data_IF_429166120887
#
_entry.id   IF_429166120887
#
_cell.length_a   1.000
_cell.length_b   1.000
_cell.length_c   1.000
_cell.angle_alpha   90.00
_cell.angle_beta   90.00
_cell.angle_gamma   90.00
#
_symmetry.space_group_name_H-M   'P 1'
#
loop_
_entity.id
_entity.type
_entity.pdbx_description
1 polymer ?
#
# COMPACT_ATOMS: atom_id res chain seq x y z
N UNK A 1 -27.11 -2.03 38.23
CA UNK A 1 -27.42 -3.47 37.60
C UNK A 1 -28.29 -2.97 36.00
N UNK A 2 -27.07 -1.76 35.84
CA UNK A 2 -27.04 -1.53 33.84
C UNK A 2 -26.67 -1.98 32.74
N UNK A 3 -27.55 -2.71 32.00
CA UNK A 3 -26.93 -3.10 31.07
C UNK A 3 -26.10 -2.78 30.24
N UNK A 4 -24.90 -3.42 30.15
CA UNK A 4 -23.62 -3.45 28.91
C UNK A 4 -24.68 -3.77 27.39
N UNK A 5 -24.63 -2.57 26.75
CA UNK A 5 -24.82 -2.71 25.76
C UNK A 5 -23.66 -2.46 24.84
N UNK A 6 -23.29 -3.88 23.96
CA UNK A 6 -21.38 -4.01 23.55
C UNK A 6 -21.74 -3.37 22.69
N UNK A 7 -22.74 -2.21 21.75
CA UNK A 7 -22.66 -2.20 20.21
C UNK A 7 -22.48 -0.47 20.56
N UNK A 8 -22.59 0.23 21.96
CA UNK A 8 -22.26 1.87 22.13
C UNK A 8 -20.84 2.04 22.36
N UNK A 9 -19.99 1.21 22.79
CA UNK A 9 -18.38 0.98 23.18
C UNK A 9 -17.77 0.85 21.53
N UNK A 10 -17.88 0.25 20.43
CA UNK A 10 -17.96 -0.12 19.11
C UNK A 10 -18.10 1.41 18.51
N UNK A 11 -19.22 2.03 18.12
CA UNK A 11 -20.01 2.77 17.86
C UNK A 11 -18.87 4.23 17.91
N UNK A 12 -18.23 4.57 19.68
CA UNK A 12 -17.62 5.67 20.08
C UNK A 12 -16.15 5.10 19.59
N UNK A 13 -15.45 4.00 19.30
CA UNK A 13 -14.38 3.83 18.65
C UNK A 13 -14.50 4.08 17.38
N UNK A 14 -15.15 4.23 16.62
CA UNK A 14 -15.57 4.51 15.01
C UNK A 14 -14.91 5.92 14.89
N UNK A 15 -16.16 6.85 15.99
CA UNK A 15 -15.85 7.99 15.95
C UNK A 15 -14.68 8.59 16.35
N UNK A 16 -13.76 8.39 17.19
CA UNK A 16 -12.55 8.44 17.85
C UNK A 16 -11.84 8.56 16.72
N UNK A 17 -11.72 7.05 15.98
CA UNK A 17 -10.82 7.16 15.03
C UNK A 17 -11.31 8.48 13.74
N UNK A 18 -11.92 8.75 13.18
CA UNK A 18 -11.75 9.47 11.96
C UNK A 18 -11.39 10.77 12.60
N UNK A 19 -11.92 11.33 14.32
CA UNK A 19 -11.61 12.63 14.68
C UNK A 19 -10.21 12.42 14.65
N UNK A 20 -9.63 11.29 15.15
CA UNK A 20 -7.73 10.73 15.07
C UNK A 20 -7.81 11.13 14.24
N UNK A 21 -7.56 11.25 13.20
CA UNK A 21 -7.12 11.14 11.70
C UNK A 21 -6.61 12.49 11.72
N UNK A 22 -8.16 13.52 11.65
CA UNK A 22 -8.17 14.80 11.34
C UNK A 22 -7.15 15.93 12.20
N UNK A 23 -6.70 15.11 13.48
CA UNK A 23 -5.60 16.00 14.39
C UNK A 23 -4.83 15.34 14.30
N UNK A 24 -3.98 14.52 13.78
CA UNK A 24 -2.89 13.89 13.49
C UNK A 24 -2.32 14.59 11.74
N UNK A 25 -3.39 15.25 11.13
CA UNK A 25 -2.63 15.23 9.84
C UNK A 25 -1.24 16.16 9.37
N UNK A 26 -1.12 16.76 10.25
CA UNK A 26 0.00 17.61 9.81
C UNK A 26 1.34 16.44 10.54
N UNK A 27 1.30 15.75 10.98
CA UNK A 27 2.17 14.48 11.04
C UNK A 27 2.03 13.38 9.96
N UNK A 28 0.72 13.35 9.47
CA UNK A 28 0.73 12.67 8.51
C UNK A 28 1.10 13.00 6.90
N UNK A 29 0.86 14.26 6.44
CA UNK A 29 1.27 14.52 5.40
C UNK A 29 3.08 15.17 5.93
N UNK A 30 3.85 15.05 6.81
CA UNK A 30 5.49 15.24 6.61
C UNK A 30 5.43 13.55 6.99
N UNK A 31 5.11 12.85 7.45
CA UNK A 31 5.53 11.27 7.09
C UNK A 31 5.04 11.14 5.64
N UNK A 32 4.70 11.46 5.05
CA UNK A 32 4.03 10.80 3.20
C UNK A 32 5.20 11.95 2.67
N UNK A 33 5.17 12.90 2.36
CA UNK A 33 6.31 13.72 2.52
C UNK A 33 8.01 13.43 3.02
N UNK A 34 8.25 12.89 3.76
CA UNK A 34 9.64 12.10 3.81
C UNK A 34 9.57 11.11 3.06
N UNK A 35 8.66 10.22 3.00
CA UNK A 35 8.57 8.97 2.30
C UNK A 35 8.63 8.65 1.02
N UNK A 36 8.09 9.97 0.44
CA UNK A 36 8.07 10.57 -0.83
C UNK A 36 9.51 10.86 -0.83
N UNK A 37 9.70 11.76 -0.42
CA UNK A 37 11.38 12.53 -0.67
C UNK A 37 12.57 11.03 -0.83
N UNK A 38 12.23 10.38 0.12
CA UNK A 38 12.82 8.79 0.47
C UNK A 38 12.94 7.84 -1.03
N UNK A 39 11.55 7.88 -1.69
CA UNK A 39 11.31 6.99 -2.98
C UNK A 39 11.71 7.39 -4.23
N UNK A 40 12.35 9.54 -4.14
CA UNK A 40 12.44 10.09 -5.43
C UNK A 40 14.04 10.22 -5.00
N UNK A 41 14.77 10.34 -3.93
CA UNK A 41 16.25 9.91 -3.43
C UNK A 41 16.58 9.12 -3.78
N UNK A 42 16.50 7.73 -3.69
CA UNK A 42 16.47 6.29 -4.52
C UNK A 42 16.51 6.88 -5.93
N UNK A 43 17.64 6.90 -6.64
CA UNK A 43 18.65 6.94 -7.60
C UNK A 43 17.51 6.86 -8.96
N UNK A 44 17.74 7.22 -9.86
CA UNK A 44 16.90 6.90 -11.93
C UNK A 44 16.81 5.38 -12.01
N UNK A 45 17.85 5.02 -11.44
CA UNK A 45 18.55 3.53 -11.79
C UNK A 45 17.50 2.56 -11.37
N UNK A 46 16.71 2.77 -9.94
CA UNK A 46 15.50 2.32 -9.30
C UNK A 46 14.42 2.25 -9.92
N UNK A 47 13.89 3.59 -10.47
CA UNK A 47 12.65 4.06 -11.06
C UNK A 47 12.56 3.32 -12.96
N UNK A 48 14.11 3.06 -13.20
CA UNK A 48 14.47 2.36 -14.87
C UNK A 48 13.87 0.89 -14.27
N UNK A 49 14.47 -0.11 -12.89
CA UNK A 49 14.46 -1.32 -12.57
C UNK A 49 13.34 -1.24 -12.37
N UNK A 50 12.21 -0.88 -11.51
CA UNK A 50 10.72 -1.18 -11.21
C UNK A 50 9.70 -1.18 -12.45
N UNK A 51 9.94 -0.43 -13.31
CA UNK A 51 9.12 -0.54 -14.77
C UNK A 51 9.99 -1.67 -15.54
N UNK A 52 10.78 -2.39 -15.69
CA UNK A 52 11.52 -2.88 -16.58
C UNK A 52 11.05 -4.48 -16.00
N UNK A 53 10.99 -5.05 -14.64
CA UNK A 53 10.41 -5.98 -14.16
C UNK A 53 9.04 -6.16 -14.61
N UNK A 54 7.69 -5.35 -14.71
CA UNK A 54 7.03 -5.33 -15.32
C UNK A 54 6.82 -5.54 -16.65
N UNK A 55 7.31 -5.09 -17.46
CA UNK A 55 7.70 -5.01 -18.87
C UNK A 55 8.15 -6.44 -19.50
N UNK A 56 9.12 -6.62 -18.77
CA UNK A 56 9.37 -8.31 -19.04
C UNK A 56 8.51 -9.20 -18.50
N UNK A 57 8.05 -9.00 -16.98
CA UNK A 57 7.09 -9.82 -17.04
C UNK A 57 5.71 -10.60 -17.79
N UNK A 58 5.31 -9.16 -18.49
CA UNK A 58 4.34 -9.00 -19.41
C UNK A 58 5.10 -9.45 -21.15
N UNK A 59 5.81 -9.53 -21.34
CA UNK A 59 6.62 -10.11 -22.52
C UNK A 59 6.44 -11.38 -22.38
N UNK A 60 7.04 -11.92 -21.62
CA UNK A 60 7.34 -13.89 -21.14
C UNK A 60 6.08 -13.90 -20.77
N UNK A 61 5.28 -13.35 -20.16
CA UNK A 61 3.83 -14.17 -20.42
C UNK A 61 2.62 -14.10 -21.64
N UNK A 62 2.93 -12.93 -22.10
CA UNK A 62 2.28 -13.17 -23.69
C UNK A 62 2.74 -14.19 -24.66
N UNK A 63 4.10 -14.32 -24.06
CA UNK A 63 5.29 -14.99 -25.26
C UNK A 63 4.47 -16.62 -24.92
N UNK A 64 4.77 -16.77 -23.78
CA UNK A 64 4.61 -18.40 -23.37
C UNK A 64 3.47 -18.49 -23.72
N UNK A 65 2.22 -17.60 -23.83
CA UNK A 65 0.26 -17.87 -23.71
C UNK A 65 0.09 -18.16 -24.82
N UNK A 66 1.09 -16.92 -25.58
CA UNK A 66 0.39 -16.86 -27.30
C UNK A 66 1.04 -18.23 -28.16
N UNK A 67 1.64 -19.26 -27.30
CA UNK A 67 1.81 -20.41 -27.74
C UNK A 67 1.14 -21.22 -27.47
N UNK A 68 0.49 -21.29 -26.54
CA UNK A 68 -0.40 -22.33 -25.60
C UNK A 68 -1.82 -22.37 -26.15
N UNK A 69 -2.15 -20.71 -26.26
CA UNK A 69 -3.78 -20.66 -26.41
C UNK A 69 -3.87 -20.06 -28.03
N UNK A 70 -4.44 -21.27 -28.68
CA UNK A 70 -4.64 -20.61 -30.10
C UNK A 70 -5.86 -20.05 -29.97
N UNK A 71 -5.78 -18.48 -30.70
CA UNK A 71 -6.81 -17.59 -30.90
C UNK A 71 -7.62 -17.08 -29.78
N UNK A 72 -7.34 -16.02 -28.91
CA UNK A 72 -7.88 -15.40 -28.18
C UNK A 72 -7.13 -13.89 -28.78
N UNK A 73 -8.28 -13.34 -29.24
CA UNK A 73 -7.90 -11.50 -29.60
C UNK A 73 -8.16 -10.68 -28.40
N UNK A 74 -6.94 -10.10 -28.07
CA UNK A 74 -6.50 -9.72 -27.28
C UNK A 74 -6.06 -9.73 -26.00
N UNK A 75 -5.32 -11.14 -25.95
CA UNK A 75 -5.23 -11.78 -24.82
C UNK A 75 -3.79 -10.68 -23.61
N UNK A 76 -3.12 -10.64 -24.72
CA UNK A 76 -2.14 -9.57 -23.71
C UNK A 76 -2.42 -8.21 -23.12
N UNK A 77 -4.10 -7.41 -23.60
CA UNK A 77 -4.78 -6.59 -22.71
C UNK A 77 -5.65 -7.24 -21.49
N UNK A 78 -5.62 -8.42 -21.21
CA UNK A 78 -6.23 -8.90 -20.04
C UNK A 78 -5.37 -8.97 -19.11
N UNK A 79 -4.13 -9.67 -19.91
CA UNK A 79 -3.07 -10.47 -18.64
C UNK A 79 -2.54 -8.97 -18.43
N UNK A 80 -2.46 -8.05 -18.98
CA UNK A 80 -1.79 -6.70 -18.30
C UNK A 80 -2.96 -5.81 -17.08
N UNK A 81 -3.93 -5.74 -17.61
CA UNK A 81 -4.86 -5.48 -16.51
C UNK A 81 -5.21 -6.06 -15.58
N UNK A 82 -4.86 -7.56 -15.38
CA UNK A 82 -4.74 -8.42 -14.04
C UNK A 82 -3.66 -8.01 -13.27
N UNK A 83 -2.32 -8.25 -14.29
CA UNK A 83 -0.90 -8.28 -13.29
C UNK A 83 -1.00 -6.78 -13.15
N UNK A 84 -0.86 -5.59 -13.36
CA UNK A 84 -1.14 -4.28 -13.20
C UNK A 84 -1.63 -4.23 -11.62
N UNK A 85 -2.80 -4.80 -11.61
CA UNK A 85 -3.58 -4.12 -10.31
C UNK A 85 -3.27 -5.68 -9.51
N UNK A 86 -2.65 -7.09 -9.83
CA UNK A 86 -2.21 -7.67 -8.76
C UNK A 86 -0.55 -6.95 -8.53
N UNK A 87 0.05 -6.16 -9.13
CA UNK A 87 1.21 -6.00 -8.83
C UNK A 87 1.32 -4.48 -8.06
N UNK A 88 0.35 -3.62 -8.27
CA UNK A 88 0.31 -2.76 -7.11
C UNK A 88 -0.51 -3.17 -6.03
N UNK A 89 -0.98 -4.26 -6.13
CA UNK A 89 -2.03 -4.75 -4.27
C UNK A 89 -0.73 -5.34 -3.95
N UNK A 90 0.09 -6.47 -4.35
CA UNK A 90 1.07 -7.21 -4.21
C UNK A 90 1.97 -5.72 -3.03
N UNK A 91 2.42 -4.83 -3.82
CA UNK A 91 3.46 -3.83 -3.64
C UNK A 91 2.87 -3.45 -2.37
N UNK A 92 1.70 -2.75 -2.51
CA UNK A 92 1.08 -2.20 -1.49
C UNK A 92 1.27 -2.67 0.44
N UNK A 93 0.72 -3.89 0.07
CA UNK A 93 0.92 -4.79 0.95
C UNK A 93 2.04 -4.71 1.63
N UNK A 94 2.98 -5.45 0.58
CA UNK A 94 4.57 -5.60 1.30
C UNK A 94 5.06 -4.00 2.17
N UNK A 95 4.87 -3.27 1.27
CA UNK A 95 4.94 -1.96 1.83
C UNK A 95 4.42 -1.33 3.10
N UNK A 96 3.25 -1.72 3.32
CA UNK A 96 2.35 -1.65 4.23
C UNK A 96 2.85 -2.62 5.55
N UNK A 97 3.12 -3.49 5.82
CA UNK A 97 3.73 -4.63 6.43
C UNK A 97 5.13 -4.08 6.94
N UNK A 98 6.28 -3.76 5.89
CA UNK A 98 7.29 -2.95 6.48
C UNK A 98 7.32 -1.81 7.22
N UNK A 99 6.52 -1.05 6.95
CA UNK A 99 6.00 0.23 7.62
C UNK A 99 6.11 0.26 9.12
N UNK A 100 5.78 -0.50 9.72
CA UNK A 100 5.50 -0.66 11.12
C UNK A 100 6.79 -0.65 11.66
N UNK A 101 7.81 -1.84 11.04
CA UNK A 101 9.31 -2.01 11.45
C UNK A 101 10.20 -0.95 11.18
N UNK A 102 9.92 -0.35 9.60
CA UNK A 102 10.67 0.95 9.85
C UNK A 102 10.19 2.47 10.32
N UNK A 103 9.13 2.64 11.08
CA UNK A 103 8.96 2.93 11.79
C UNK A 103 8.73 3.18 13.52
N UNK A 104 8.91 2.22 14.01
CA UNK A 104 9.06 1.19 15.22
C UNK A 104 9.91 2.64 16.32
N UNK A 105 11.39 2.77 15.92
CA UNK A 105 11.72 4.06 16.94
C UNK A 105 10.91 5.61 16.72
N UNK A 106 9.50 5.12 16.23
CA UNK A 106 8.93 6.62 16.51
C UNK A 106 7.53 6.53 17.40
N UNK A 107 7.36 4.80 17.25
CA UNK A 107 6.20 4.31 18.16
C UNK A 107 6.78 4.60 19.37
N UNK A 108 7.80 4.07 19.76
CA UNK A 108 8.53 4.08 21.26
C UNK A 108 8.61 5.34 21.77
N UNK A 109 8.73 6.45 20.79
CA UNK A 109 8.67 7.59 21.48
C UNK A 109 7.68 8.59 21.74
N UNK A 110 6.49 8.49 21.16
CA UNK A 110 4.99 9.01 20.77
C UNK A 110 3.84 8.49 20.84
N UNK A 111 3.21 8.18 22.39
CA UNK A 111 1.64 7.52 22.26
C UNK A 111 0.61 7.97 21.08
N UNK A 112 1.08 7.47 19.35
CA UNK A 112 0.21 7.43 18.81
C UNK A 112 -0.77 6.16 18.41
N UNK A 113 -1.87 6.08 18.23
CA UNK A 113 -2.55 5.05 17.52
C UNK A 113 -1.96 4.26 17.13
N UNK A 114 -1.84 2.90 16.80
CA UNK A 114 -0.57 2.10 15.78
C UNK A 114 -1.08 2.12 14.29
N UNK A 115 -2.24 1.51 13.74
CA UNK A 115 -3.21 2.41 12.66
C UNK A 115 -2.58 3.28 11.84
N UNK A 116 -2.31 4.56 12.52
CA UNK A 116 -2.26 5.66 11.79
C UNK A 116 -0.51 5.57 10.72
N UNK A 117 0.03 4.44 11.62
CA UNK A 117 1.44 4.59 10.61
C UNK A 117 0.96 3.73 9.09
N UNK A 118 0.15 2.57 9.09
CA UNK A 118 -0.48 1.78 7.91
C UNK A 118 -1.18 2.69 7.34
N UNK A 119 -1.67 3.93 7.52
CA UNK A 119 -2.68 5.18 6.67
C UNK A 119 -1.53 5.52 6.00
N UNK A 120 -0.50 6.18 6.50
CA UNK A 120 0.51 7.17 6.03
C UNK A 120 1.49 6.18 4.89
N UNK A 121 1.38 4.70 4.89
CA UNK A 121 2.31 4.45 3.91
C UNK A 121 1.63 3.44 3.02
N UNK A 122 0.42 3.99 2.89
CA UNK A 122 -0.81 3.05 1.58
C UNK A 122 -0.74 3.83 0.25
#
# INVERSE_FOLDING_TARGET
>A
MAVHTPIAHTLYHYHDFFSSIFQYREYLKQSVARDLRKKYKRTSLGYVWSMLNPLLMMAVLTVVFSKLLPRVENYAVYLFCSLLGWQYFSSTVSSNLGAIRSNMKIIEQVPIPKFMFMISTA
#
